data_IF_554205344505
#
_entry.id   IF_554205344505
#
_cell.length_a   1.000
_cell.length_b   1.000
_cell.length_c   1.000
_cell.angle_alpha   90.00
_cell.angle_beta   90.00
_cell.angle_gamma   90.00
#
_symmetry.space_group_name_H-M   'P 1'
#
loop_
_entity.id
_entity.type
_entity.pdbx_description
1 polymer ?
#
# COMPACT_ATOMS: atom_id res chain seq x y z
N UNK A 1 -48.16 5.64 32.59
CA UNK A 1 -47.03 6.62 31.75
C UNK A 1 -46.40 5.57 30.42
N UNK A 2 -46.42 5.81 29.38
CA UNK A 2 -45.75 5.98 28.40
C UNK A 2 -44.62 6.58 27.68
N UNK A 3 -43.38 6.20 28.67
CA UNK A 3 -42.28 7.12 28.42
C UNK A 3 -42.01 7.09 26.54
N UNK A 4 -42.01 8.45 26.03
CA UNK A 4 -41.68 9.09 24.99
C UNK A 4 -40.42 8.69 24.44
N UNK A 5 -40.39 7.56 23.68
CA UNK A 5 -38.56 7.24 23.17
C UNK A 5 -38.26 8.28 22.42
N UNK A 6 -37.57 9.34 22.43
CA UNK A 6 -37.17 10.53 21.54
C UNK A 6 -36.53 10.16 20.48
N UNK A 7 -36.57 11.10 19.23
CA UNK A 7 -35.38 10.82 18.56
C UNK A 7 -34.31 11.19 17.90
N UNK A 8 -33.46 10.89 19.23
CA UNK A 8 -32.14 11.29 19.47
C UNK A 8 -31.01 9.96 19.22
N UNK A 9 -31.19 8.63 18.87
CA UNK A 9 -30.63 8.16 18.04
C UNK A 9 -30.17 8.29 16.73
N UNK A 10 -31.64 8.02 16.45
CA UNK A 10 -31.63 8.26 14.35
C UNK A 10 -30.88 9.33 13.67
N UNK A 11 -30.82 10.41 14.74
CA UNK A 11 -30.27 11.97 14.13
C UNK A 11 -28.84 11.59 14.41
N UNK A 12 -28.43 10.78 15.52
CA UNK A 12 -26.63 10.36 15.81
C UNK A 12 -26.23 9.86 14.74
N UNK A 13 -26.87 8.95 14.72
CA UNK A 13 -26.69 7.82 13.71
C UNK A 13 -26.36 8.42 12.52
N UNK A 14 -27.38 9.29 12.34
CA UNK A 14 -27.27 9.64 10.49
C UNK A 14 -26.34 10.80 10.42
N UNK A 15 -26.04 11.52 11.18
CA UNK A 15 -25.20 12.84 11.22
C UNK A 15 -23.70 12.09 11.06
N UNK A 16 -23.57 10.39 12.32
CA UNK A 16 -22.15 9.93 12.06
C UNK A 16 -21.91 9.25 10.95
N UNK A 17 -22.88 8.82 9.73
CA UNK A 17 -23.02 8.31 8.41
C UNK A 17 -22.35 9.57 7.95
N UNK A 18 -22.97 10.72 7.35
CA UNK A 18 -22.81 11.81 7.33
C UNK A 18 -21.20 12.33 7.00
N UNK A 19 -20.60 12.01 8.71
CA UNK A 19 -19.23 12.60 8.92
C UNK A 19 -18.63 11.22 8.30
N UNK A 20 -18.59 10.04 8.36
CA UNK A 20 -18.27 9.03 7.70
C UNK A 20 -18.08 9.35 5.97
N UNK A 21 -19.25 9.55 5.18
CA UNK A 21 -18.92 9.48 3.92
C UNK A 21 -17.74 11.19 3.62
N UNK A 22 -18.18 12.12 4.39
CA UNK A 22 -17.46 13.22 3.66
C UNK A 22 -15.90 12.72 4.05
N UNK A 23 -15.82 12.15 5.38
CA UNK A 23 -14.29 11.62 5.99
C UNK A 23 -13.66 10.68 4.22
N UNK A 24 -14.83 10.00 3.77
CA UNK A 24 -14.21 8.70 2.84
C UNK A 24 -13.82 10.01 1.52
N UNK A 25 -14.69 10.94 1.14
CA UNK A 25 -14.68 11.51 -0.07
C UNK A 25 -13.29 12.86 0.13
N UNK A 26 -12.89 12.81 1.18
CA UNK A 26 -11.71 13.53 1.48
C UNK A 26 -10.73 12.62 1.16
N UNK A 27 -10.39 11.29 1.50
CA UNK A 27 -9.35 10.63 1.67
C UNK A 27 -9.15 9.98 -0.23
N UNK A 28 -10.24 10.12 -0.40
CA UNK A 28 -10.39 9.44 -2.12
C UNK A 28 -9.56 10.67 -2.53
N UNK A 29 -10.34 11.97 -2.63
CA UNK A 29 -9.07 13.53 -3.26
C UNK A 29 -8.22 13.31 -2.82
N UNK A 30 -8.00 12.98 -2.25
CA UNK A 30 -6.23 13.28 -1.55
C UNK A 30 -5.54 12.18 -2.59
N UNK A 31 -6.31 10.72 -2.28
CA UNK A 31 -5.68 9.41 -3.30
C UNK A 31 -5.82 9.89 -4.41
N UNK A 32 -6.47 10.41 -5.19
CA UNK A 32 -6.34 11.12 -6.45
C UNK A 32 -5.40 11.61 -7.23
N UNK A 33 -5.46 12.86 -5.71
CA UNK A 33 -4.52 14.03 -6.56
C UNK A 33 -3.21 13.31 -5.97
N UNK A 34 -2.47 12.37 -5.27
CA UNK A 34 -1.16 12.18 -4.54
C UNK A 34 -1.00 11.22 -6.21
N UNK A 35 -1.88 10.05 -6.49
CA UNK A 35 -1.38 9.23 -7.61
C UNK A 35 -1.48 9.80 -8.81
N UNK A 36 -2.20 10.71 -9.29
CA UNK A 36 -1.92 11.54 -10.56
C UNK A 36 -0.21 12.22 -10.46
N UNK A 37 0.43 12.37 -9.56
CA UNK A 37 1.48 13.63 -8.99
C UNK A 37 1.57 15.28 -9.52
N UNK A 38 -0.34 15.03 -8.68
CA UNK A 38 -0.54 16.38 -8.61
C UNK A 38 -0.56 16.87 -6.99
N UNK A 39 -0.13 16.26 -5.96
CA UNK A 39 -0.68 16.60 -5.03
C UNK A 39 0.05 17.92 -4.49
N UNK A 40 1.34 18.16 -4.84
CA UNK A 40 2.19 19.57 -4.46
C UNK A 40 0.95 20.18 -4.88
N UNK A 41 0.98 20.74 -6.28
CA UNK A 41 0.21 21.57 -6.45
C UNK A 41 -1.11 21.85 -6.45
N UNK A 42 -1.61 21.09 -5.92
CA UNK A 42 -3.55 21.03 -5.28
C UNK A 42 -3.36 21.72 -3.97
N UNK A 43 -3.89 22.91 -3.89
CA UNK A 43 -4.61 23.54 -2.39
C UNK A 43 -5.58 23.08 -1.74
N UNK A 44 -6.02 23.10 -0.83
CA UNK A 44 -6.71 22.92 0.63
C UNK A 44 -7.83 22.75 0.03
N UNK A 45 -8.62 23.92 -0.69
CA UNK A 45 -9.77 24.76 -1.28
C UNK A 45 -10.07 23.74 -2.30
N UNK A 46 -9.31 23.18 -3.70
CA UNK A 46 -9.58 22.13 -4.32
C UNK A 46 -9.61 20.93 -4.28
N UNK A 47 -9.17 20.46 -2.89
CA UNK A 47 -9.25 19.26 -2.14
C UNK A 47 -10.68 18.94 -1.72
N UNK A 48 -10.91 20.12 -0.75
CA UNK A 48 -12.50 20.11 -0.46
C UNK A 48 -13.32 20.15 -1.28
N UNK A 49 -13.17 20.81 -2.42
CA UNK A 49 -14.31 21.01 -3.34
C UNK A 49 -14.46 19.45 -4.38
N UNK A 50 -13.45 19.23 -3.91
CA UNK A 50 -13.51 17.92 -5.03
C UNK A 50 -14.10 16.70 -4.02
N UNK A 51 -14.46 16.78 -2.89
CA UNK A 51 -15.05 16.04 -2.06
C UNK A 51 -16.55 16.77 -1.95
N UNK A 52 -16.59 17.62 -2.52
CA UNK A 52 -17.86 18.56 -2.27
C UNK A 52 -17.91 19.19 -0.73
N UNK A 53 -16.81 19.86 -0.28
CA UNK A 53 -17.19 20.10 1.26
C UNK A 53 -16.44 21.61 1.32
N UNK A 54 -16.59 22.07 2.36
CA UNK A 54 -15.51 23.55 2.31
C UNK A 54 -13.96 23.30 2.95
N UNK A 55 -13.43 24.16 2.53
CA UNK A 55 -11.97 24.00 3.19
C UNK A 55 -12.00 23.84 4.93
N UNK A 56 -12.76 24.42 5.55
CA UNK A 56 -12.82 24.59 7.20
C UNK A 56 -13.40 22.99 7.74
N UNK A 57 -14.10 22.51 6.93
CA UNK A 57 -14.60 21.35 7.09
C UNK A 57 -13.22 20.26 6.52
N UNK A 58 -12.60 20.33 5.28
CA UNK A 58 -12.01 19.16 5.56
C UNK A 58 -10.31 19.48 7.13
N UNK A 59 -10.35 20.95 7.44
CA UNK A 59 -9.38 21.12 8.40
C UNK A 59 -10.22 20.77 9.60
N UNK A 60 -11.27 20.75 9.80
CA UNK A 60 -11.99 19.92 11.13
C UNK A 60 -11.62 18.55 11.13
N UNK A 61 -11.57 17.93 9.98
CA UNK A 61 -11.11 16.32 9.74
C UNK A 61 -9.60 15.76 9.77
N UNK A 62 -9.01 16.53 9.41
CA UNK A 62 -7.46 16.29 9.20
C UNK A 62 -6.23 17.34 9.64
N UNK A 63 -6.94 17.96 10.03
CA UNK A 63 -5.77 19.64 10.72
C UNK A 63 -4.92 20.23 9.71
N UNK A 64 -4.78 19.47 8.44
CA UNK A 64 -3.82 19.65 7.90
C UNK A 64 -3.75 19.04 6.17
N UNK A 65 -2.97 19.31 5.53
CA UNK A 65 -2.95 19.08 3.96
C UNK A 65 -2.56 17.75 4.04
N UNK A 66 -1.03 17.88 4.75
CA UNK A 66 -0.14 16.68 5.75
C UNK A 66 -0.81 15.34 6.15
N UNK A 67 -1.84 16.25 6.76
CA UNK A 67 -2.61 14.67 7.55
C UNK A 67 -3.48 14.26 7.02
N UNK A 68 -4.41 14.97 5.84
CA UNK A 68 -4.96 14.43 5.30
C UNK A 68 -4.30 13.26 4.56
N UNK A 69 -3.15 13.52 3.42
CA UNK A 69 -2.45 12.53 2.62
C UNK A 69 -1.88 11.38 3.95
N UNK A 70 -1.30 11.75 4.86
CA UNK A 70 -1.18 10.94 5.57
C UNK A 70 -2.38 9.79 5.97
N UNK A 71 -3.24 10.02 6.16
CA UNK A 71 -4.41 9.11 6.48
C UNK A 71 -5.21 8.46 5.16
N UNK A 72 -4.86 8.89 4.35
CA UNK A 72 -5.35 8.44 2.48
C UNK A 72 -3.93 7.33 2.49
N UNK A 73 -2.97 7.48 3.14
CA UNK A 73 -1.93 6.58 2.56
C UNK A 73 -1.90 5.57 3.48
N UNK A 74 -2.29 5.25 4.74
CA UNK A 74 -2.71 4.70 6.39
C UNK A 74 -3.82 4.01 5.97
N UNK A 75 -4.74 4.24 4.95
CA UNK A 75 -6.39 3.54 4.32
C UNK A 75 -5.73 2.67 3.50
N UNK A 76 -4.97 3.16 2.71
CA UNK A 76 -4.77 1.80 1.43
C UNK A 76 -3.69 0.88 2.14
N UNK A 77 -3.14 0.92 3.30
CA UNK A 77 -2.00 -0.42 3.79
C UNK A 77 -2.51 -1.36 4.26
N UNK A 78 -3.95 -1.25 5.06
CA UNK A 78 -4.46 -2.48 5.13
C UNK A 78 -4.72 -3.64 4.27
N UNK A 79 -5.46 -2.99 3.23
CA UNK A 79 -5.75 -3.23 1.92
C UNK A 79 -5.07 -4.27 1.92
N UNK A 80 -3.52 -3.16 1.85
CA UNK A 80 -2.45 -4.41 0.79
C UNK A 80 -1.97 -4.67 1.56
N UNK A 81 -2.21 -4.84 2.68
CA UNK A 81 -1.36 -6.17 4.52
C UNK A 81 -2.30 -7.68 3.72
N UNK A 82 -3.44 -7.64 3.80
CA UNK A 82 -4.81 -7.99 3.98
C UNK A 82 -4.33 -9.43 2.00
N UNK A 83 -4.58 -8.49 1.26
CA UNK A 83 -3.76 -8.87 -0.35
C UNK A 83 -2.17 -9.90 0.12
N UNK A 84 -1.70 -9.15 0.46
CA UNK A 84 -0.16 -9.86 0.25
C UNK A 84 -0.27 -11.05 1.48
N UNK A 85 -0.97 -11.49 2.16
CA UNK A 85 -0.78 -12.59 3.51
C UNK A 85 -1.69 -13.83 2.36
N UNK A 86 -2.74 -12.96 1.82
CA UNK A 86 -3.50 -14.02 0.92
C UNK A 86 -2.75 -15.57 0.14
N UNK A 87 -1.76 -15.07 -0.21
CA UNK A 87 -1.48 -16.71 -0.66
C UNK A 87 -0.13 -17.38 0.40
N UNK A 88 -0.71 -18.99 0.27
CA UNK A 88 -0.17 -19.39 1.49
C UNK A 88 1.51 -19.48 1.58
N UNK A 89 1.77 -19.53 2.72
CA UNK A 89 3.32 -20.12 2.56
C UNK A 89 3.73 -21.10 1.65
N UNK A 90 4.41 -21.31 1.01
CA UNK A 90 5.32 -22.30 0.58
C UNK A 90 4.68 -22.37 -0.98
N UNK A 91 3.87 -21.53 -1.23
CA UNK A 91 3.03 -21.67 -2.68
C UNK A 91 3.63 -20.96 -3.71
N UNK A 92 4.73 -21.88 -4.29
CA UNK A 92 5.16 -20.17 -5.02
C UNK A 92 4.55 -20.23 -6.30
N UNK A 93 4.07 -20.65 -6.76
CA UNK A 93 3.02 -20.09 -7.92
C UNK A 93 2.01 -18.89 -7.18
N UNK A 94 1.37 -19.52 -6.43
CA UNK A 94 0.58 -18.31 -5.75
C UNK A 94 1.00 -16.69 -5.16
N UNK A 95 2.52 -17.33 -4.39
CA UNK A 95 2.85 -16.24 -4.33
C UNK A 95 3.57 -15.29 -5.02
N UNK A 96 4.04 -15.60 -6.61
CA UNK A 96 4.25 -15.02 -7.76
C UNK A 96 3.28 -14.01 -8.46
N UNK A 97 1.87 -14.95 -8.85
CA UNK A 97 0.47 -14.22 -9.00
C UNK A 97 0.03 -13.32 -8.06
N UNK A 98 0.27 -13.77 -6.69
CA UNK A 98 -0.31 -12.08 -5.38
C UNK A 98 0.68 -11.32 -5.80
N UNK A 99 2.00 -11.18 -5.76
CA UNK A 99 2.95 -10.41 -6.06
C UNK A 99 2.75 -9.66 -7.22
N UNK A 100 2.51 -10.05 -8.54
CA UNK A 100 1.95 -9.43 -9.78
C UNK A 100 0.70 -8.95 -9.44
N UNK A 101 -0.32 -9.23 -9.07
CA UNK A 101 -1.77 -8.08 -8.77
C UNK A 101 -1.33 -6.96 -7.57
N UNK A 102 -0.44 -7.63 -6.81
CA UNK A 102 -0.21 -6.41 -5.69
C UNK A 102 0.69 -5.42 -6.61
N UNK A 103 1.48 -5.39 -7.71
CA UNK A 103 2.37 -4.44 -7.89
C UNK A 103 1.70 -3.85 -9.35
N UNK A 104 0.55 -4.38 -9.79
CA UNK A 104 -0.40 -4.27 -11.10
C UNK A 104 -0.92 -2.77 -10.17
N UNK A 105 -1.43 -3.38 -8.80
CA UNK A 105 -2.38 -2.00 -7.81
C UNK A 105 -2.05 -1.28 -7.67
N UNK A 106 -0.52 -1.32 -6.84
CA UNK A 106 -0.15 -0.85 -5.93
C UNK A 106 1.34 -0.08 -6.31
N UNK A 107 1.94 -1.01 -7.30
CA UNK A 107 3.48 -0.77 -7.66
C UNK A 107 3.59 0.71 -7.88
N UNK A 108 2.76 1.58 -8.87
CA UNK A 108 2.92 2.85 -8.95
C UNK A 108 2.72 3.82 -7.81
N UNK A 109 1.95 3.45 -7.38
CA UNK A 109 2.47 4.17 -5.95
C UNK A 109 3.09 4.23 -4.78
N UNK A 110 3.66 2.74 -4.76
CA UNK A 110 5.01 2.91 -4.11
C UNK A 110 6.00 3.19 -4.53
N UNK A 111 6.50 3.40 -5.36
CA UNK A 111 7.76 4.11 -6.37
C UNK A 111 7.12 5.55 -5.94
N UNK A 112 6.05 6.59 -6.06
CA UNK A 112 5.78 7.69 -6.21
C UNK A 112 6.28 7.83 -4.53
N UNK A 113 5.46 6.98 -3.46
CA UNK A 113 6.02 7.06 -2.01
C UNK A 113 7.84 7.08 -2.08
N UNK A 114 8.32 6.17 -2.78
CA UNK A 114 10.15 6.21 -2.65
C UNK A 114 10.37 7.34 -2.89
N UNK A 115 9.84 8.23 -3.97
CA UNK A 115 10.68 9.40 -4.87
C UNK A 115 9.81 10.92 -3.78
N UNK A 116 9.14 10.46 -3.08
CA UNK A 116 8.81 11.50 -1.97
C UNK A 116 9.67 11.68 -1.01
N UNK A 117 10.37 10.28 -0.83
CA UNK A 117 11.29 10.11 0.31
C UNK A 117 12.18 10.71 0.32
N UNK A 118 13.47 10.34 -0.96
CA UNK A 118 14.56 11.21 -1.52
C UNK A 118 14.23 12.79 -1.41
N UNK A 119 13.30 13.43 -1.16
CA UNK A 119 12.92 14.78 -1.10
C UNK A 119 12.61 15.54 0.33
N UNK A 120 13.04 14.54 1.41
CA UNK A 120 13.46 14.86 2.84
C UNK A 120 12.09 14.82 4.00
N UNK A 121 10.74 14.29 3.19
CA UNK A 121 9.60 14.62 4.07
C UNK A 121 10.10 13.27 5.18
N UNK A 122 10.37 13.96 6.51
CA UNK A 122 9.94 12.77 7.51
C UNK A 122 8.45 11.89 7.78
N UNK A 123 7.52 12.42 7.75
CA UNK A 123 6.71 11.76 7.30
C UNK A 123 6.27 10.68 6.86
N UNK A 124 6.35 10.94 5.76
CA UNK A 124 6.73 10.05 4.42
C UNK A 124 7.81 9.04 5.10
N UNK A 125 8.92 9.13 5.74
CA UNK A 125 10.17 8.82 5.96
C UNK A 125 9.67 7.44 7.08
N UNK A 126 8.76 7.46 7.83
CA UNK A 126 8.05 6.40 8.60
C UNK A 126 6.75 5.47 8.34
N UNK A 127 6.31 6.20 6.86
CA UNK A 127 5.54 5.39 5.89
C UNK A 127 6.17 4.21 5.51
N UNK A 128 7.20 4.97 4.36
CA UNK A 128 8.63 4.03 3.91
C UNK A 128 9.09 2.94 4.62
N UNK A 129 9.46 3.22 5.68
CA UNK A 129 9.92 2.44 6.64
C UNK A 129 9.27 1.06 7.04
N UNK A 130 8.00 1.90 7.34
CA UNK A 130 6.63 0.61 7.88
C UNK A 130 6.26 -0.32 6.44
N UNK A 131 6.46 -0.08 5.21
CA UNK A 131 6.19 -0.35 3.81
C UNK A 131 7.18 -1.61 3.95
N UNK A 132 8.40 -1.13 4.27
CA UNK A 132 9.59 -2.06 3.67
C UNK A 132 9.64 -3.29 4.61
N UNK A 133 9.27 -3.11 6.15
CA UNK A 133 9.29 -3.98 7.07
C UNK A 133 8.19 -4.66 6.39
N UNK A 134 7.07 -4.56 6.46
CA UNK A 134 5.97 -5.21 5.91
C UNK A 134 6.77 -6.38 4.72
N UNK A 135 7.16 -5.67 3.68
CA UNK A 135 8.14 -6.46 2.94
C UNK A 135 9.01 -7.49 3.05
N UNK A 136 9.48 -6.99 3.84
CA UNK A 136 10.53 -8.34 4.13
C UNK A 136 10.02 -8.84 5.33
N UNK A 137 8.78 -8.88 6.07
CA UNK A 137 7.93 -9.68 6.76
C UNK A 137 6.91 -10.87 5.74
N UNK A 138 6.43 -10.19 4.66
CA UNK A 138 6.00 -10.99 3.87
C UNK A 138 7.27 -12.52 3.10
N UNK A 139 8.11 -11.85 2.78
CA UNK A 139 9.24 -12.37 1.88
C UNK A 139 9.81 -13.79 2.94
N UNK A 140 9.76 -13.35 4.19
CA UNK A 140 10.07 -14.22 5.32
C UNK A 140 8.50 -15.56 5.61
N UNK A 141 7.65 -14.85 5.63
CA UNK A 141 6.31 -15.75 5.43
C UNK A 141 6.32 -16.69 4.26
N UNK A 142 6.07 -15.75 3.14
CA UNK A 142 6.11 -16.49 1.77
C UNK A 142 7.00 -18.04 1.47
N UNK A 143 8.49 -17.36 2.00
CA UNK A 143 9.06 -18.32 1.53
C UNK A 143 9.48 -19.15 3.02
N UNK A 144 9.24 -18.95 3.94
CA UNK A 144 9.31 -19.92 5.23
C UNK A 144 10.02 -21.10 4.87
N UNK A 145 9.19 -21.69 4.04
CA UNK A 145 9.52 -23.76 3.86
C UNK A 145 10.87 -23.57 3.41
N UNK A 146 11.24 -23.07 2.77
CA UNK A 146 13.13 -23.26 1.85
C UNK A 146 13.90 -22.32 3.06
N UNK A 147 13.00 -21.12 3.75
CA UNK A 147 14.31 -20.28 4.24
C UNK A 147 14.96 -20.63 6.06
N UNK A 148 13.60 -21.66 6.84
CA UNK A 148 13.75 -22.21 7.45
C UNK A 148 14.94 -22.89 8.14
N UNK A 149 15.19 -24.31 7.08
CA UNK A 149 16.36 -25.30 7.19
C UNK A 149 17.16 -24.80 7.12
N UNK A 150 17.76 -23.63 6.73
CA UNK A 150 19.06 -23.59 6.06
C UNK A 150 19.67 -22.42 7.02
N UNK A 151 21.05 -23.03 7.13
CA UNK A 151 22.01 -22.46 7.96
C UNK A 151 22.17 -20.69 7.77
N UNK A 152 22.03 -20.39 9.00
CA UNK A 152 22.26 -18.57 9.26
C UNK A 152 22.76 -17.84 8.24
N UNK A 153 24.01 -18.72 7.50
CA UNK A 153 24.35 -17.48 6.83
C UNK A 153 23.71 -17.47 5.65
N UNK A 154 23.38 -18.68 4.83
CA UNK A 154 22.54 -19.03 4.11
C UNK A 154 21.50 -18.74 3.74
N UNK A 155 20.63 -18.68 4.56
CA UNK A 155 19.54 -18.19 5.13
C UNK A 155 19.37 -16.81 4.72
N UNK A 156 20.21 -16.16 5.17
CA UNK A 156 20.11 -14.47 5.22
C UNK A 156 20.76 -13.81 3.75
N UNK A 157 21.54 -14.67 2.98
CA UNK A 157 22.03 -13.95 1.66
C UNK A 157 20.25 -14.72 0.45
N UNK A 158 20.03 -15.81 0.97
CA UNK A 158 18.75 -15.92 0.21
C UNK A 158 17.73 -15.03 0.20
N UNK A 159 17.41 -15.02 1.57
CA UNK A 159 16.53 -13.90 1.71
C UNK A 159 16.42 -12.74 1.43
N UNK A 160 17.81 -12.26 1.88
CA UNK A 160 18.38 -10.70 0.58
C UNK A 160 18.07 -10.64 -0.58
N UNK A 161 18.27 -11.72 -1.05
CA UNK A 161 17.95 -11.83 -3.22
C UNK A 161 16.73 -12.34 -3.03
N UNK A 162 15.76 -12.70 -2.19
CA UNK A 162 14.14 -12.77 -2.49
C UNK A 162 13.32 -11.05 -2.18
N UNK A 163 14.04 -10.61 -1.24
CA UNK A 163 14.06 -9.45 -0.95
C UNK A 163 14.08 -8.14 -2.21
N UNK A 164 15.17 -8.45 -2.95
CA UNK A 164 15.19 -7.97 -4.01
C UNK A 164 14.86 -8.48 -5.01
N UNK A 165 14.33 -9.31 -5.41
CA UNK A 165 13.54 -10.19 -6.64
C UNK A 165 12.44 -9.53 -6.76
N UNK A 166 11.85 -9.69 -5.11
CA UNK A 166 10.24 -9.23 -5.00
C UNK A 166 10.26 -8.14 -5.04
N UNK A 167 11.21 -6.79 -5.08
CA UNK A 167 11.14 -5.70 -5.17
C UNK A 167 10.18 -5.12 -6.14
N UNK A 168 9.06 -3.62 -5.28
CA UNK A 168 8.51 -3.37 -6.84
C UNK A 168 9.69 -2.50 -7.78
N UNK A 169 10.92 -2.37 -7.45
CA UNK A 169 11.48 -1.88 -8.58
C UNK A 169 12.35 -2.95 -9.89
N UNK A 170 12.01 -4.22 -9.32
CA UNK A 170 12.44 -5.31 -10.05
C UNK A 170 10.83 -5.54 -11.13
N UNK A 171 10.44 -5.42 -10.40
CA UNK A 171 8.92 -5.57 -11.10
C UNK A 171 8.64 -4.42 -12.31
N UNK A 172 8.94 -3.24 -11.76
CA UNK A 172 8.88 -2.09 -12.41
C UNK A 172 10.03 -1.81 -13.34
N UNK A 173 11.10 -2.33 -13.28
CA UNK A 173 12.69 -2.86 -14.77
C UNK A 173 11.94 -3.80 -15.63
N UNK A 174 11.27 -4.99 -14.97
CA UNK A 174 10.31 -6.18 -15.93
C UNK A 174 9.76 -5.40 -17.00
N UNK A 175 8.44 -4.63 -15.91
CA UNK A 175 7.06 -4.48 -17.00
C UNK A 175 7.26 -3.31 -17.60
N UNK A 176 8.04 -1.98 -17.36
CA UNK A 176 8.19 -0.66 -17.99
C UNK A 176 9.40 -0.19 -18.47
N UNK A 177 10.28 -1.11 -17.93
CA UNK A 177 11.84 -0.41 -18.71
C UNK A 177 12.21 -1.57 -19.68
N UNK A 178 12.32 -3.07 -19.49
CA UNK A 178 12.02 -3.89 -20.79
C UNK A 178 11.12 -4.00 -21.52
N UNK A 179 9.63 -3.54 -20.55
CA UNK A 179 8.46 -3.45 -21.48
C UNK A 179 7.77 -5.34 -21.95
N UNK A 180 8.29 -6.21 -20.35
CA UNK A 180 7.56 -7.54 -20.84
C UNK A 180 6.04 -7.65 -20.42
N UNK A 181 5.43 -8.72 -21.36
CA UNK A 181 3.94 -8.49 -20.59
C UNK A 181 4.22 -9.07 -19.00
N UNK A 182 2.56 -9.00 -18.82
CA UNK A 182 2.22 -9.95 -17.79
C UNK A 182 3.10 -11.37 -17.63
N UNK A 183 2.77 -12.35 -18.37
CA UNK A 183 3.05 -13.91 -18.66
C UNK A 183 4.71 -13.75 -18.72
N UNK A 184 5.10 -12.76 -19.81
CA UNK A 184 6.93 -12.68 -19.53
C UNK A 184 7.52 -12.10 -17.93
N UNK A 185 6.86 -11.19 -17.40
CA UNK A 185 7.15 -10.50 -16.05
C UNK A 185 7.16 -11.71 -14.95
N UNK A 186 6.09 -12.83 -14.99
CA UNK A 186 5.51 -14.15 -14.38
C UNK A 186 6.44 -15.31 -14.64
N UNK A 187 6.69 -15.53 -15.50
CA UNK A 187 8.10 -16.53 -15.62
C UNK A 187 9.62 -16.05 -15.09
N UNK A 188 9.98 -14.86 -15.62
CA UNK A 188 11.12 -14.27 -15.45
C UNK A 188 11.57 -14.40 -13.47
N UNK A 189 10.36 -13.78 -13.00
CA UNK A 189 10.48 -13.68 -11.76
C UNK A 189 10.00 -15.10 -11.06
N UNK A 190 9.14 -16.09 -11.79
CA UNK A 190 9.26 -17.62 -11.64
C UNK A 190 11.10 -18.16 -11.35
N UNK A 191 11.56 -17.94 -12.46
CA UNK A 191 13.21 -18.53 -12.75
C UNK A 191 13.79 -18.43 -11.75
N UNK A 192 14.06 -16.67 -12.00
CA UNK A 192 14.25 -16.42 -10.29
C UNK A 192 14.46 -16.87 -9.31
N UNK A 193 12.99 -17.08 -8.77
CA UNK A 193 12.95 -17.15 -7.33
C UNK A 193 13.13 -18.49 -7.50
N UNK A 194 12.89 -19.54 -7.87
CA UNK A 194 13.28 -21.48 -8.43
C UNK A 194 14.92 -20.86 -8.25
N UNK A 195 15.51 -20.14 -9.01
CA UNK A 195 16.61 -20.64 -8.82
C UNK A 195 17.43 -19.96 -6.89
N UNK A 196 16.67 -18.90 -6.55
CA UNK A 196 17.51 -18.56 -5.32
C UNK A 196 17.10 -19.95 -4.22
N UNK A 197 15.76 -20.69 -4.14
CA UNK A 197 14.93 -21.38 -3.15
C UNK A 197 15.52 -23.08 -3.30
N UNK A 198 15.83 -23.19 -4.75
CA UNK A 198 16.38 -24.77 -5.02
C UNK A 198 17.78 -25.12 -4.92
N UNK A 199 19.06 -23.69 -5.16
CA UNK A 199 20.24 -24.14 -4.93
C UNK A 199 20.36 -25.03 -3.60
N UNK A 200 21.18 -26.02 -4.05
CA UNK A 200 21.72 -26.42 -2.93
C UNK A 200 23.06 -25.79 -1.72
#
# INVERSE_FOLDING_TARGET
MLGVIGPRPYKKAARALGEQRTREALLDAADEEFYEGRWRKTSLEKLAAKAGVTKQTLLRHFESKEGLLLQALVRGYSDVHDQRWSAPAGDLEGTVENLLDHYEDWGKRSLLIGRWLEEGNPLLAKLSQAARQVHYEWVEHAFAPWLTPLAPGIRRRRRDALIAICDVHTWWLLSHDLGLDRAAVRATLTDAIEGIVREA
#
